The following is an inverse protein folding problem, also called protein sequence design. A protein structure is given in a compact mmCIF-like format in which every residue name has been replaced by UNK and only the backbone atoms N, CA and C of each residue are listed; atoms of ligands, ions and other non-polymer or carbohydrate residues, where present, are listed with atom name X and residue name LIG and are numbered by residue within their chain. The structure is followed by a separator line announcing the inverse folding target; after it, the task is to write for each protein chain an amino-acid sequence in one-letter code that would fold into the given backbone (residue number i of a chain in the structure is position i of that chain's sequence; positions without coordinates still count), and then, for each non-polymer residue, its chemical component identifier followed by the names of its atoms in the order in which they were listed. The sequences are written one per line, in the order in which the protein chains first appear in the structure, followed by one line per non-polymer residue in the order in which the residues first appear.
data_IF_341801345911
#
_entry.id   IF_341801345911
#
_cell.length_a   1.000
_cell.length_b   1.000
_cell.length_c   1.000
_cell.angle_alpha   90.00
_cell.angle_beta   90.00
_cell.angle_gamma   90.00
#
_symmetry.space_group_name_H-M   'P 1'
#
loop_
_entity.id
_entity.type
_entity.pdbx_description
1 polymer ?
#
# COMPACT_ATOMS: atom_id res chain seq x y z
N UNK A 1 19.01 -23.02 -0.21
CA UNK A 1 18.04 -22.77 -0.90
C UNK A 1 17.16 -21.78 -0.52
N UNK A 2 16.20 -22.21 0.49
CA UNK A 2 14.76 -21.42 0.78
C UNK A 2 15.14 -20.24 1.79
N UNK A 3 16.60 -20.17 2.21
CA UNK A 3 16.78 -19.36 3.63
C UNK A 3 17.10 -17.87 2.52
N UNK A 4 17.64 -18.52 1.73
CA UNK A 4 18.11 -17.29 0.45
C UNK A 4 16.75 -15.98 0.27
N UNK A 5 16.16 -17.30 -0.20
CA UNK A 5 15.18 -17.01 -0.91
C UNK A 5 14.03 -15.70 -0.28
N UNK A 6 13.72 -16.17 1.07
CA UNK A 6 13.32 -15.70 1.82
C UNK A 6 14.18 -14.01 2.41
N UNK A 7 15.08 -13.68 2.34
CA UNK A 7 16.00 -12.57 2.52
C UNK A 7 15.91 -11.65 1.63
N UNK A 8 15.91 -12.26 0.17
CA UNK A 8 15.34 -11.33 -0.68
C UNK A 8 13.67 -10.11 -0.73
N UNK A 9 12.98 -10.91 0.21
CA UNK A 9 11.70 -9.92 0.37
C UNK A 9 11.39 -9.22 1.78
N UNK A 10 12.59 -9.03 2.15
CA UNK A 10 13.24 -8.07 3.43
C UNK A 10 13.86 -6.92 3.19
N UNK A 11 14.64 -6.88 1.96
CA UNK A 11 15.67 -6.32 1.70
C UNK A 11 15.48 -5.10 1.17
N UNK A 12 15.67 -3.79 0.91
CA UNK A 12 15.33 -3.18 -0.35
C UNK A 12 15.91 -2.95 -1.33
N UNK A 13 15.28 -3.21 -2.49
CA UNK A 13 16.59 -3.06 -3.65
C UNK A 13 16.56 -1.82 -4.03
N UNK A 14 17.92 -1.43 -4.19
CA UNK A 14 18.34 0.04 -4.51
C UNK A 14 17.63 0.06 -5.89
N UNK A 15 17.43 1.61 -5.84
CA UNK A 15 16.81 1.94 -7.40
C UNK A 15 17.46 3.47 -7.93
N UNK A 16 17.82 3.59 -8.97
CA UNK A 16 18.37 4.82 -9.34
C UNK A 16 17.07 5.29 -10.05
N UNK A 17 15.71 5.53 -10.02
CA UNK A 17 14.72 6.64 -10.11
C UNK A 17 15.03 8.18 -10.12
N UNK A 18 14.54 9.31 -11.20
CA UNK A 18 14.58 10.49 -10.60
C UNK A 18 14.04 10.93 -9.24
N UNK A 19 13.93 12.29 -8.63
CA UNK A 19 12.92 12.43 -7.68
C UNK A 19 11.76 13.19 -8.29
N UNK A 20 11.75 13.06 -9.74
CA UNK A 20 10.87 14.02 -10.29
C UNK A 20 10.40 12.97 -11.82
N UNK A 21 9.46 13.03 -12.06
CA UNK A 21 9.05 12.80 -13.43
C UNK A 21 8.01 13.37 -14.20
N UNK A 22 7.62 13.97 -15.29
CA UNK A 22 6.61 14.40 -16.15
C UNK A 22 5.79 13.71 -16.78
N UNK A 23 4.77 13.71 -17.05
CA UNK A 23 4.06 12.99 -18.20
C UNK A 23 3.39 14.38 -19.08
N UNK A 24 4.06 13.99 -20.22
CA UNK A 24 3.26 15.37 -21.50
C UNK A 24 2.28 14.04 -22.12
N UNK A 25 0.79 14.69 -22.14
CA UNK A 25 -0.07 14.33 -23.10
C UNK A 25 -0.97 15.74 -23.81
N UNK A 26 -0.57 15.99 -25.22
CA UNK A 26 -0.55 17.32 -25.98
C UNK A 26 -0.26 18.39 -25.06
N UNK A 27 -1.20 19.35 -25.12
CA UNK A 27 -0.75 20.69 -24.46
C UNK A 27 -0.59 20.34 -22.41
N UNK A 28 -1.10 19.46 -22.86
CA UNK A 28 -1.19 19.29 -20.84
C UNK A 28 0.50 18.46 -20.59
N UNK A 29 0.61 19.33 -19.38
CA UNK A 29 2.20 18.50 -18.63
C UNK A 29 1.98 17.95 -17.23
N UNK A 30 1.86 17.12 -16.54
CA UNK A 30 1.79 17.00 -15.40
C UNK A 30 3.08 16.40 -14.16
N UNK A 31 3.34 17.32 -13.65
CA UNK A 31 4.61 16.64 -13.01
C UNK A 31 4.20 16.09 -11.62
N UNK A 32 5.32 15.09 -11.47
CA UNK A 32 4.96 14.40 -10.05
C UNK A 32 6.14 13.96 -9.65
N UNK A 33 6.09 13.85 -8.16
CA UNK A 33 7.20 13.89 -7.11
C UNK A 33 7.33 12.25 -6.70
N UNK A 34 8.65 11.71 -6.61
CA UNK A 34 9.11 10.60 -5.67
C UNK A 34 8.53 10.72 -4.37
N UNK A 35 7.65 9.77 -3.95
CA UNK A 35 6.96 9.85 -2.79
C UNK A 35 7.95 9.13 -1.85
N UNK A 36 8.12 9.34 -0.86
CA UNK A 36 8.70 9.01 0.26
C UNK A 36 8.22 9.29 1.66
N UNK A 37 8.20 8.34 2.68
CA UNK A 37 7.37 8.26 3.86
C UNK A 37 8.03 8.71 4.87
N UNK A 38 7.89 9.34 6.41
CA UNK A 38 8.82 9.48 7.51
C UNK A 38 9.21 8.07 7.86
N UNK A 39 10.69 7.81 8.52
CA UNK A 39 10.73 7.18 9.02
C UNK A 39 10.59 7.35 10.62
N UNK A 40 10.93 6.13 11.69
CA UNK A 40 11.47 6.69 12.94
C UNK A 40 12.73 7.78 12.73
N UNK A 41 13.19 8.84 13.34
CA UNK A 41 14.20 9.49 13.35
C UNK A 41 13.97 10.85 12.34
N UNK A 42 14.95 11.35 11.76
CA UNK A 42 15.15 11.92 10.99
C UNK A 42 15.18 11.58 8.92
N UNK A 43 14.86 9.82 9.45
CA UNK A 43 15.05 8.82 7.77
C UNK A 43 13.69 9.50 7.40
N UNK A 44 13.63 8.87 5.51
CA UNK A 44 12.51 8.62 5.07
C UNK A 44 12.62 7.22 4.57
N UNK A 45 11.48 6.47 3.77
CA UNK A 45 11.48 5.03 3.06
C UNK A 45 10.51 5.72 1.98
N UNK A 46 10.67 4.50 1.29
CA UNK A 46 10.08 4.72 -0.13
C UNK A 46 9.39 3.13 -0.31
N UNK A 47 9.17 2.52 -1.57
CA UNK A 47 8.91 1.02 -1.78
C UNK A 47 10.13 0.06 -1.36
N UNK A 48 10.07 -0.99 -1.05
CA UNK A 48 10.99 -1.86 -0.88
C UNK A 48 11.30 -2.58 -2.06
N UNK A 49 10.59 -3.08 -3.27
CA UNK A 49 10.87 -3.37 -4.34
C UNK A 49 9.47 -3.17 -5.02
N UNK A 50 9.25 -4.01 -6.40
CA UNK A 50 8.03 -3.94 -7.31
C UNK A 50 6.99 -5.08 -6.72
N UNK A 51 6.96 -5.70 -7.63
CA UNK A 51 6.03 -7.25 -7.68
C UNK A 51 6.98 -8.01 -7.15
N UNK A 52 7.94 -8.18 -7.64
CA UNK A 52 9.27 -8.87 -7.42
C UNK A 52 10.44 -8.59 -6.68
N UNK A 53 11.07 -9.36 -5.48
CA UNK A 53 12.36 -8.60 -5.06
C UNK A 53 13.47 -8.42 -5.87
N UNK A 54 13.26 -8.51 -7.33
CA UNK A 54 14.49 -8.49 -7.81
C UNK A 54 14.03 -7.38 -8.51
N UNK A 55 12.71 -6.68 -8.59
CA UNK A 55 12.58 -5.30 -9.77
C UNK A 55 12.49 -4.39 -8.36
N UNK A 56 13.24 -3.32 -9.19
CA UNK A 56 13.12 -1.86 -8.54
C UNK A 56 12.02 -0.73 -8.77
N UNK A 57 11.54 -0.32 -7.39
CA UNK A 57 10.33 0.41 -7.95
C UNK A 57 10.19 1.57 -7.17
N UNK A 58 9.25 2.62 -7.92
CA UNK A 58 9.44 4.11 -6.63
C UNK A 58 7.88 4.59 -6.86
N UNK A 59 7.39 4.95 -5.98
CA UNK A 59 5.98 5.68 -6.06
C UNK A 59 5.96 7.52 -6.37
N UNK A 60 5.54 7.53 -7.53
CA UNK A 60 4.91 8.81 -7.93
C UNK A 60 3.60 9.51 -7.83
N UNK A 61 3.96 10.53 -7.00
CA UNK A 61 2.45 11.36 -6.96
C UNK A 61 2.17 12.91 -7.35
N UNK A 62 1.14 13.04 -7.83
CA UNK A 62 0.97 14.48 -8.97
C UNK A 62 0.94 15.66 -7.24
N UNK A 63 1.38 16.61 -6.83
CA UNK A 63 1.24 17.60 -5.78
C UNK A 63 -0.52 17.47 -6.01
N UNK A 64 -0.65 17.60 -4.64
CA UNK A 64 -2.35 17.64 -4.16
C UNK A 64 -3.09 16.51 -4.37
N UNK A 65 -2.56 15.33 -5.05
CA UNK A 65 -3.37 13.89 -5.33
C UNK A 65 -3.09 12.94 -5.53
N UNK A 66 -2.49 12.62 -4.02
CA UNK A 66 -2.61 10.87 -3.53
C UNK A 66 -2.86 10.92 -2.07
N UNK A 67 -4.12 10.61 -1.84
CA UNK A 67 -4.22 9.61 -0.46
C UNK A 67 -3.40 8.69 -0.25
N UNK A 68 -3.10 7.95 -0.71
CA UNK A 68 -1.31 7.31 -0.59
C UNK A 68 -0.61 7.93 -0.61
N UNK A 69 0.18 8.90 -0.97
CA UNK A 69 0.77 9.83 0.12
C UNK A 69 1.01 10.13 0.51
N UNK A 70 -0.28 10.62 1.69
CA UNK A 70 -0.42 10.76 2.48
C UNK A 70 -0.68 10.02 3.89
N UNK A 71 -0.06 8.55 3.84
CA UNK A 71 -0.79 7.52 4.36
C UNK A 71 0.25 7.61 5.40
N UNK A 72 -0.23 7.74 6.92
CA UNK A 72 0.65 7.21 8.01
C UNK A 72 0.34 5.87 8.80
N UNK A 73 1.48 5.20 8.37
CA UNK A 73 2.27 4.00 8.69
C UNK A 73 2.10 3.07 10.30
N UNK A 74 0.92 2.87 10.53
CA UNK A 74 0.97 1.93 11.62
C UNK A 74 1.88 1.11 12.04
N UNK A 75 2.46 0.17 10.82
CA UNK A 75 3.19 -0.70 10.63
C UNK A 75 3.80 -0.83 9.32
N UNK A 76 5.14 -0.64 9.00
CA UNK A 76 5.95 -0.43 7.71
C UNK A 76 6.54 -2.14 7.11
N UNK A 77 6.50 -3.08 7.79
CA UNK A 77 7.29 -4.28 7.99
C UNK A 77 8.79 -4.06 8.01
N UNK A 78 9.44 -5.15 7.46
CA UNK A 78 10.83 -5.32 7.36
C UNK A 78 11.25 -4.48 6.09
N UNK A 79 11.78 -3.11 5.99
CA UNK A 79 12.74 -2.12 4.97
C UNK A 79 11.99 -1.65 4.09
N UNK A 80 10.33 -1.36 4.41
CA UNK A 80 9.45 -0.48 3.77
C UNK A 80 8.11 -1.63 3.18
N UNK A 81 7.11 -1.14 2.30
CA UNK A 81 6.36 -1.81 1.73
C UNK A 81 6.74 -1.82 0.38
N UNK A 82 6.07 -3.07 -0.05
CA UNK A 82 5.77 -3.56 -1.66
C UNK A 82 5.23 -3.10 -2.77
N UNK A 83 5.49 -2.90 -3.74
CA UNK A 83 4.30 -2.17 -4.84
C UNK A 83 3.38 -2.92 -4.53
N UNK A 84 3.03 -4.26 -4.50
CA UNK A 84 1.76 -5.28 -3.86
C UNK A 84 0.87 -5.01 -2.81
N UNK A 85 2.05 -4.10 -1.68
CA UNK A 85 1.06 -3.77 -0.56
C UNK A 85 0.69 -2.35 -0.64
N UNK A 86 1.13 -1.30 -1.67
CA UNK A 86 0.60 -0.36 -1.87
C UNK A 86 -0.86 -0.51 -2.87
N UNK A 87 -0.64 -1.32 -3.65
CA UNK A 87 -1.90 -1.29 -4.82
C UNK A 87 -2.62 -2.25 -3.36
N UNK A 88 -2.77 -2.74 -2.53
CA UNK A 88 -3.52 -3.63 -1.70
C UNK A 88 -4.36 -2.74 -1.24
N UNK A 89 -3.64 -1.64 -0.58
CA UNK A 89 -4.11 -0.41 0.13
C UNK A 89 -5.26 0.47 -0.73
N UNK A 90 -4.74 0.79 -2.62
CA UNK A 90 -5.77 1.43 -3.06
C UNK A 90 -6.85 0.58 -3.66
N UNK A 91 -6.40 -0.43 -3.76
CA UNK A 91 -7.69 -1.58 -3.74
C UNK A 91 -8.83 -1.49 -3.07
N UNK A 92 -8.33 -1.77 -1.59
CA UNK A 92 -9.25 -1.60 -0.99
C UNK A 92 -10.03 0.11 0.08
N UNK A 93 -9.03 0.82 -0.21
CA UNK A 93 -10.14 2.17 -0.97
C UNK A 93 -10.65 2.69 -1.46
N UNK A 94 -10.66 2.02 -2.94
CA UNK A 94 -11.75 1.66 -3.78
C UNK A 94 -12.97 1.03 -3.52
N UNK A 95 -12.62 -0.18 -3.05
CA UNK A 95 -13.93 -0.85 -2.13
C UNK A 95 -14.91 0.25 -1.18
N UNK A 96 -13.91 0.58 0.14
CA UNK A 96 -14.62 1.42 0.92
C UNK A 96 -14.82 2.26 0.78
N UNK A 97 -14.55 2.77 -0.52
CA UNK A 97 -15.76 4.29 -0.80
C UNK A 97 -17.11 4.38 -1.20
N UNK A 98 -17.38 2.73 -1.18
CA UNK A 98 -18.40 2.58 -1.63
C UNK A 98 -19.57 2.56 -0.44
N UNK A 99 -19.19 2.33 1.42
CA UNK A 99 -19.85 2.20 1.76
C UNK A 99 -20.01 3.47 2.92
N UNK A 100 -21.29 3.88 3.36
CA UNK A 100 -21.63 5.03 4.13
C UNK A 100 -21.24 4.65 5.59
N UNK A 101 -21.61 3.67 6.53
CA UNK A 101 -20.70 3.49 7.68
C UNK A 101 -19.50 2.91 7.58
N UNK A 102 -19.12 3.12 8.63
CA UNK A 102 -17.26 2.00 8.66
C UNK A 102 -17.41 0.83 8.31
N UNK A 103 -16.23 0.50 7.61
CA UNK A 103 -16.33 -0.57 6.68
C UNK A 103 -14.49 -1.22 7.45
N UNK A 104 -14.42 -2.72 7.00
CA UNK A 104 -13.27 -3.19 7.01
C UNK A 104 -12.79 -3.77 5.59
N UNK A 105 -12.13 -3.67 4.92
CA UNK A 105 -11.56 -4.58 4.04
C UNK A 105 -10.18 -5.04 3.99
N UNK A 106 -10.22 -6.74 3.76
CA UNK A 106 -9.24 -6.93 3.61
C UNK A 106 -8.57 -7.73 2.20
N UNK A 107 -7.27 -7.27 1.82
CA UNK A 107 -6.55 -7.67 0.47
C UNK A 107 -5.57 -8.85 0.88
N UNK A 108 -5.84 -9.85 -0.10
CA UNK A 108 -4.09 -10.44 -0.27
C UNK A 108 -3.70 -10.49 -1.91
N UNK A 109 -3.09 -10.10 -2.76
CA UNK A 109 -2.26 -10.11 -3.63
C UNK A 109 -3.04 -9.72 -4.79
N UNK A 110 -3.38 -8.57 -4.39
CA UNK A 110 -4.53 -7.52 -5.46
C UNK A 110 -6.24 -8.02 -5.52
N UNK A 111 -6.49 -8.89 -4.54
CA UNK A 111 -7.84 -9.22 -4.50
C UNK A 111 -8.38 -9.27 -2.98
N UNK A 112 -9.58 -9.07 -2.70
CA UNK A 112 -9.92 -8.93 -1.76
C UNK A 112 -10.89 -10.33 -1.01
N UNK A 113 -9.77 -10.55 0.24
CA UNK A 113 -10.42 -11.85 0.99
C UNK A 113 -11.49 -11.53 1.74
N UNK A 114 -11.91 -10.29 2.16
CA UNK A 114 -13.18 -10.29 2.66
C UNK A 114 -13.57 -8.88 3.04
N UNK A 115 -15.05 -8.31 2.97
CA UNK A 115 -15.55 -6.94 3.63
C UNK A 115 -16.50 -6.93 4.58
N UNK A 116 -16.71 -6.00 5.72
CA UNK A 116 -17.56 -6.06 6.55
C UNK A 116 -17.42 -4.53 6.74
N UNK A 117 -19.31 -4.06 6.97
CA UNK A 117 -19.67 -2.78 7.17
C UNK A 117 -20.38 -2.94 8.41
N UNK A 118 -20.34 -1.46 9.34
CA UNK A 118 -20.91 -1.68 10.23
C UNK A 118 -22.72 -1.66 10.39
N UNK A 119 -23.29 -2.44 11.24
CA UNK A 119 -24.46 -2.13 11.84
C UNK A 119 -25.00 -2.02 13.16
N UNK A 120 -25.46 -0.65 13.48
CA UNK A 120 -25.81 -0.50 14.20
C UNK A 120 -24.66 0.41 15.02
N UNK A 121 -24.20 0.08 16.88
CA UNK A 121 -23.50 0.89 17.37
C UNK A 121 -22.40 -0.56 17.59
N UNK A 122 -21.97 -1.39 16.66
CA UNK A 122 -20.89 -2.49 17.16
C UNK A 122 -19.39 -1.65 16.93
N UNK A 123 -19.00 -2.20 17.86
CA UNK A 123 -17.18 -1.87 18.22
C UNK A 123 -16.42 -1.85 16.30
N UNK A 124 -15.56 -1.13 16.27
CA UNK A 124 -14.98 -1.37 15.02
C UNK A 124 -13.77 -2.89 14.55
N UNK A 125 -13.61 -3.36 15.70
CA UNK A 125 -12.96 -4.19 16.26
C UNK A 125 -13.83 -5.41 15.80
N UNK A 126 -14.90 -5.73 15.75
CA UNK A 126 -16.17 -6.69 15.65
C UNK A 126 -15.93 -6.27 14.07
N UNK A 127 -15.95 -5.62 13.21
CA UNK A 127 -16.25 -5.16 11.67
C UNK A 127 -14.88 -5.50 11.09
N UNK A 128 -13.99 -5.60 11.87
CA UNK A 128 -12.67 -6.00 11.20
C UNK A 128 -12.40 -7.46 11.21
N UNK A 129 -12.75 -8.14 12.53
CA UNK A 129 -13.21 -9.69 12.77
C UNK A 129 -13.83 -9.57 11.62
N UNK A 130 -14.71 -9.68 11.38
CA UNK A 130 -15.88 -10.37 10.20
C UNK A 130 -15.19 -10.48 9.05
N UNK A 131 -14.21 -8.98 8.73
CA UNK A 131 -13.64 -8.77 7.28
C UNK A 131 -13.33 -9.55 7.18
N UNK A 132 -12.10 -10.09 7.95
CA UNK A 132 -11.23 -10.78 7.93
C UNK A 132 -11.23 -12.57 8.49
N UNK A 133 -12.35 -12.79 9.37
CA UNK A 133 -13.10 -14.40 9.26
C UNK A 133 -14.04 -14.51 8.09
N UNK A 134 -14.16 -13.60 6.97
CA UNK A 134 -14.43 -13.86 5.78
C UNK A 134 -14.01 -15.17 4.86
N UNK A 135 -12.80 -14.98 4.79
CA UNK A 135 -11.72 -16.09 4.46
C UNK A 135 -10.64 -15.79 5.18
N UNK A 136 -10.74 -16.43 6.55
CA UNK A 136 -9.13 -16.52 7.60
C UNK A 136 -7.76 -17.05 6.62
N UNK A 137 -8.12 -17.92 5.93
CA UNK A 137 -7.04 -18.75 5.25
C UNK A 137 -6.24 -17.92 3.91
N UNK A 138 -6.83 -16.73 3.70
CA UNK A 138 -6.59 -15.61 2.83
C UNK A 138 -5.51 -14.71 3.16
N UNK A 139 -6.52 -14.57 4.61
CA UNK A 139 -6.13 -13.17 5.07
C UNK A 139 -5.20 -13.52 5.79
N UNK A 140 -4.83 -14.37 6.19
CA UNK A 140 -3.28 -14.99 6.50
C UNK A 140 -2.14 -15.14 5.17
#
# INVERSE_FOLDING_TARGET
MSADLKSLYRTAVAEAFPGRIAVEFGDRRVEYRKVTWPAEGDGSFGLRYGENPHQPAAFYAAPGASALGSLSWLKIGKGGPSWINLADIEHAMRILRFFANPAAVVMKHLNPSGAACRSGDEPLARIYAAARDCDSRAAF
#
